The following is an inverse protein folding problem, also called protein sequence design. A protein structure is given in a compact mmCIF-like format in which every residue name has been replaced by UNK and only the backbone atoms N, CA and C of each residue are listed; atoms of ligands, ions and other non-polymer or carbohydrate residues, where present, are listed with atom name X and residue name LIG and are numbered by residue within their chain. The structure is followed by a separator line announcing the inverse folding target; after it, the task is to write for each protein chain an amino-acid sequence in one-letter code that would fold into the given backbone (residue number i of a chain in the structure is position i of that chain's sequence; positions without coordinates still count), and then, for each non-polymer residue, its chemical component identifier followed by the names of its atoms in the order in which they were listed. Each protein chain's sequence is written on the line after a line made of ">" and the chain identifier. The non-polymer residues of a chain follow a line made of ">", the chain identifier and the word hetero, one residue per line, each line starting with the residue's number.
data_IF_163200617722
#
_entry.id   IF_163200617722
#
_cell.length_a   1.000
_cell.length_b   1.000
_cell.length_c   1.000
_cell.angle_alpha   90.00
_cell.angle_beta   90.00
_cell.angle_gamma   90.00
#
_symmetry.space_group_name_H-M   'P 1'
#
loop_
_entity.id
_entity.type
_entity.pdbx_description
1 polymer ?
#
# COMPACT_ATOMS: atom_id res chain seq x y z
N UNK A 1 14.83 2.84 -4.73
CA UNK A 1 13.69 3.15 -5.20
C UNK A 1 12.46 3.45 -3.67
N UNK A 2 12.21 4.43 -3.71
CA UNK A 2 11.17 4.77 -2.93
C UNK A 2 9.37 4.97 -3.16
N UNK A 3 9.11 4.09 -3.13
CA UNK A 3 7.29 4.34 -3.99
C UNK A 3 6.58 4.52 -2.81
N UNK A 4 5.65 5.46 -3.05
CA UNK A 4 4.52 5.60 -2.47
C UNK A 4 2.99 5.36 -2.73
N UNK A 5 2.34 4.43 -2.47
CA UNK A 5 0.81 4.41 -3.46
C UNK A 5 -0.19 4.72 -2.24
N UNK A 6 -1.27 5.45 -3.12
CA UNK A 6 -2.20 6.47 -2.37
C UNK A 6 -3.57 4.89 -2.31
N UNK A 7 -3.93 4.94 -1.05
CA UNK A 7 -4.92 3.87 -0.87
C UNK A 7 -6.37 4.06 -1.34
N UNK A 8 -6.90 5.23 -1.00
CA UNK A 8 -8.45 5.76 -1.24
C UNK A 8 -8.33 6.00 -3.04
N UNK A 9 -9.30 5.34 -3.33
CA UNK A 9 -9.63 5.55 -5.12
C UNK A 9 -7.94 5.07 -5.71
N UNK A 10 -7.02 4.60 -5.13
CA UNK A 10 -5.91 3.88 -6.06
C UNK A 10 -6.24 2.26 -5.93
N UNK A 11 -5.64 1.95 -4.54
CA UNK A 11 -5.54 0.72 -3.97
C UNK A 11 -6.82 -0.14 -3.69
N UNK A 12 -7.51 0.74 -3.49
CA UNK A 12 -8.90 0.26 -3.49
C UNK A 12 -9.91 0.14 -4.62
N UNK A 13 -9.27 0.24 -5.96
CA UNK A 13 -9.61 0.23 -6.98
C UNK A 13 -9.67 -1.18 -7.45
N UNK A 14 -8.32 -1.69 -7.74
CA UNK A 14 -8.17 -2.71 -8.32
C UNK A 14 -7.04 -3.75 -7.37
N UNK A 15 -7.47 -3.75 -5.61
CA UNK A 15 -6.57 -4.44 -5.15
C UNK A 15 -5.71 -6.03 -5.36
N UNK A 16 -6.23 -6.31 -6.14
CA UNK A 16 -5.56 -7.87 -6.79
C UNK A 16 -4.46 -7.44 -7.77
N UNK A 17 -4.91 -6.07 -8.39
CA UNK A 17 -3.50 -5.85 -9.29
C UNK A 17 -2.24 -4.94 -8.87
N UNK A 18 -2.75 -4.38 -7.84
CA UNK A 18 -2.17 -3.66 -6.82
C UNK A 18 -0.99 -4.52 -6.12
N UNK A 19 -1.83 -5.78 -5.44
CA UNK A 19 -1.01 -6.54 -4.77
C UNK A 19 -0.04 -7.44 -5.53
N UNK A 20 0.00 -7.68 -7.09
CA UNK A 20 0.84 -8.15 -7.81
C UNK A 20 2.03 -6.97 -7.85
N UNK A 21 1.16 -5.80 -8.62
CA UNK A 21 2.64 -4.64 -8.20
C UNK A 21 3.66 -4.40 -7.23
N UNK A 22 3.23 -4.11 -6.47
CA UNK A 22 3.76 -4.21 -4.57
C UNK A 22 4.77 -5.65 -4.68
N UNK A 23 4.15 -6.81 -5.11
CA UNK A 23 5.39 -8.00 -5.00
C UNK A 23 6.35 -7.49 -5.62
N UNK A 24 5.97 -7.37 -7.10
CA UNK A 24 6.72 -7.20 -8.20
C UNK A 24 7.99 -6.13 -7.37
N UNK A 25 7.71 -4.78 -6.95
CA UNK A 25 8.35 -3.88 -6.59
C UNK A 25 9.41 -4.37 -5.25
N UNK A 26 8.52 -5.17 -4.44
CA UNK A 26 9.61 -5.83 -3.36
C UNK A 26 11.08 -6.58 -3.69
N UNK A 27 10.26 -7.40 -4.22
CA UNK A 27 10.70 -8.48 -4.70
C UNK A 27 12.51 -8.05 -5.85
N UNK A 28 11.76 -6.68 -6.13
CA UNK A 28 12.97 -5.73 -7.13
C UNK A 28 13.73 -4.76 -5.87
N UNK A 29 13.71 -5.17 -4.58
CA UNK A 29 14.26 -4.14 -3.74
C UNK A 29 14.30 -3.17 -3.62
N UNK A 30 12.66 -2.76 -4.35
CA UNK A 30 12.45 -1.26 -3.80
C UNK A 30 11.53 -1.17 -2.38
N UNK A 31 11.42 -0.14 -2.11
CA UNK A 31 10.66 0.73 -0.65
C UNK A 31 8.92 0.74 -1.26
N UNK A 32 7.88 0.15 -0.67
CA UNK A 32 6.31 0.57 -0.89
C UNK A 32 6.08 0.93 0.51
N UNK A 33 5.49 2.22 0.18
CA UNK A 33 4.70 2.68 1.02
C UNK A 33 3.28 3.11 1.33
N UNK A 34 2.27 2.90 2.07
CA UNK A 34 1.05 2.94 1.99
C UNK A 34 1.01 4.47 2.17
N UNK A 35 0.22 5.34 1.50
CA UNK A 35 0.20 7.28 2.03
C UNK A 35 -1.60 6.98 1.86
N UNK A 36 -1.93 7.35 3.09
CA UNK A 36 -3.53 7.41 3.52
C UNK A 36 -4.04 8.93 4.39
N UNK A 37 -4.90 9.62 3.63
CA UNK A 37 -5.30 10.76 4.99
C UNK A 37 -6.59 10.26 5.73
N UNK A 38 -6.80 8.75 6.15
CA UNK A 38 -7.22 8.59 6.91
C UNK A 38 -6.81 8.50 8.83
N UNK A 39 -7.82 8.11 9.61
CA UNK A 39 -6.82 8.65 11.33
C UNK A 39 -6.25 7.41 11.47
N UNK A 40 -5.53 6.99 12.29
CA UNK A 40 -5.11 5.94 12.72
C UNK A 40 -5.47 4.89 13.06
N UNK A 41 -6.69 5.16 13.58
CA UNK A 41 -7.60 3.89 13.86
C UNK A 41 -8.04 3.49 12.49
N UNK A 42 -8.38 4.12 11.13
CA UNK A 42 -9.24 3.18 10.70
C UNK A 42 -7.61 2.88 9.70
N UNK A 43 -6.54 3.30 9.87
CA UNK A 43 -5.32 2.59 8.86
C UNK A 43 -5.02 1.47 9.65
N UNK A 44 -5.05 0.78 10.76
CA UNK A 44 -5.10 -0.86 11.70
C UNK A 44 -5.83 -1.32 10.00
N UNK A 45 -7.54 -1.27 9.80
CA UNK A 45 -7.49 -2.05 8.49
C UNK A 45 -6.71 -1.89 7.13
N UNK A 46 -5.99 -0.75 7.03
CA UNK A 46 -5.26 -0.55 6.02
C UNK A 46 -4.57 -1.82 6.47
N UNK A 47 -3.49 -1.93 7.37
CA UNK A 47 -2.09 -2.89 7.55
C UNK A 47 -2.73 -4.47 7.59
N UNK A 48 -4.13 -4.97 7.95
CA UNK A 48 -4.30 -5.61 7.67
C UNK A 48 -4.72 -6.36 6.13
N UNK A 49 -5.28 -5.63 5.43
CA UNK A 49 -4.82 -5.50 4.14
C UNK A 49 -3.66 -5.87 3.35
N UNK A 50 -2.58 -4.71 3.66
CA UNK A 50 -1.53 -4.22 3.18
C UNK A 50 -0.48 -4.53 4.05
N UNK A 51 0.34 -5.76 3.71
CA UNK A 51 1.84 -5.78 4.79
C UNK A 51 3.05 -4.71 3.80
N UNK A 52 3.10 -3.32 4.45
CA UNK A 52 3.70 -3.10 3.99
C UNK A 52 3.34 -1.41 4.94
N UNK A 53 4.81 -0.69 4.90
CA UNK A 53 4.66 0.58 6.31
C UNK A 53 3.47 1.57 5.54
N UNK A 54 2.34 2.13 7.04
CA UNK A 54 2.13 3.18 6.19
C UNK A 54 2.30 4.74 6.76
N UNK A 55 2.50 5.65 5.40
CA UNK A 55 3.02 6.65 5.77
C UNK A 55 1.58 7.63 6.27
#
# INVERSE_FOLDING_TARGET
>A
MNISIDYDNTYTQDPVAWDKIINILLESNHKVYCVTKRYEAIAEDIREALDIPIV
#
